data_IF_656373703930
#
_entry.id   IF_656373703930
#
_cell.length_a   1.000
_cell.length_b   1.000
_cell.length_c   1.000
_cell.angle_alpha   90.00
_cell.angle_beta   90.00
_cell.angle_gamma   90.00
#
_symmetry.space_group_name_H-M   'P 1'
#
loop_
_entity.id
_entity.type
_entity.pdbx_description
1 polymer ?
#
# COMPACT_ATOMS: atom_id res chain seq x y z
N UNK A 1 -29.81 -7.94 10.65
CA UNK A 1 -28.84 -7.89 9.93
C UNK A 1 -27.37 -7.30 10.57
N UNK A 2 -26.52 -8.03 11.70
CA UNK A 2 -25.43 -7.11 12.16
C UNK A 2 -24.28 -6.84 10.73
N UNK A 3 -24.49 -6.07 10.56
CA UNK A 3 -22.61 -5.44 9.54
C UNK A 3 -21.92 -5.19 10.67
N UNK A 4 -21.16 -6.19 10.58
CA UNK A 4 -19.76 -5.90 10.89
C UNK A 4 -19.16 -5.00 10.01
N UNK A 5 -18.87 -3.89 10.81
CA UNK A 5 -17.86 -3.36 10.54
C UNK A 5 -16.41 -3.51 10.50
N UNK A 6 -15.77 -4.70 9.69
CA UNK A 6 -14.95 -5.01 9.55
C UNK A 6 -13.94 -3.36 9.29
N UNK A 7 -13.05 -3.33 10.34
CA UNK A 7 -11.88 -2.18 10.43
C UNK A 7 -10.99 -2.54 9.35
N UNK A 8 -11.42 -2.33 7.73
CA UNK A 8 -10.36 -2.14 6.66
C UNK A 8 -8.74 -2.47 7.39
N UNK A 9 -8.00 -3.17 7.66
CA UNK A 9 -7.03 -3.12 7.82
C UNK A 9 -6.09 -2.52 7.01
N UNK A 10 -5.60 -1.38 7.00
CA UNK A 10 -4.63 -0.50 6.49
C UNK A 10 -2.91 -1.46 6.25
N UNK A 11 -2.80 -2.32 5.38
CA UNK A 11 -1.98 -3.12 5.06
C UNK A 11 -0.92 -2.17 3.50
N UNK A 12 -0.01 -2.64 3.42
CA UNK A 12 0.15 -2.16 2.21
C UNK A 12 0.03 -3.50 1.22
N UNK A 13 -0.14 -4.45 1.37
CA UNK A 13 -0.67 -5.36 0.05
C UNK A 13 -2.27 -5.01 -0.16
N UNK A 14 -3.06 -4.13 0.73
CA UNK A 14 -4.16 -3.94 0.16
C UNK A 14 -4.51 -2.70 -0.67
N UNK A 15 -3.54 -1.77 -0.19
CA UNK A 15 -3.21 -0.89 -0.99
C UNK A 15 -3.07 -0.33 -1.97
N UNK A 16 -3.64 0.56 -2.85
CA UNK A 16 -3.77 1.08 -4.44
C UNK A 16 -2.19 1.43 -5.21
N UNK A 17 -1.18 1.88 -4.14
CA UNK A 17 0.15 2.32 -4.33
C UNK A 17 0.77 1.30 -4.35
N UNK A 18 0.28 0.08 -3.66
CA UNK A 18 1.88 -1.29 -3.98
C UNK A 18 1.73 -1.83 -5.12
N UNK A 19 2.69 -2.32 -5.69
CA UNK A 19 3.37 -2.55 -6.53
C UNK A 19 4.43 -3.82 -6.60
N UNK A 20 3.64 -5.16 -6.17
CA UNK A 20 4.19 -6.58 -6.55
C UNK A 20 5.23 -6.85 -8.26
N UNK A 21 4.45 -6.01 -9.24
CA UNK A 21 4.92 -6.71 -10.35
C UNK A 21 6.58 -6.66 -10.95
N UNK A 22 7.11 -5.47 -10.07
CA UNK A 22 9.09 -5.26 -9.83
C UNK A 22 9.69 -6.17 -9.29
N UNK A 23 9.86 -7.46 -9.96
CA UNK A 23 10.25 -8.76 -9.77
C UNK A 23 11.44 -8.46 -8.59
N UNK A 24 11.95 -7.23 -8.42
CA UNK A 24 13.09 -6.94 -7.51
C UNK A 24 13.05 -6.76 -6.20
N UNK A 25 11.92 -6.73 -5.55
CA UNK A 25 11.08 -6.70 -4.42
C UNK A 25 10.73 -7.44 -3.87
N UNK A 26 11.43 -7.88 -2.27
CA UNK A 26 10.29 -9.24 -1.68
C UNK A 26 8.80 -8.54 -1.33
N UNK A 27 8.72 -7.95 -0.64
CA UNK A 27 7.43 -6.85 -0.02
C UNK A 27 7.22 -5.76 -0.97
N UNK A 28 7.69 -5.74 -2.78
CA UNK A 28 6.76 -4.88 -3.59
C UNK A 28 7.32 -3.42 -3.00
N UNK A 29 7.07 -2.60 -4.05
CA UNK A 29 7.39 -1.15 -4.28
C UNK A 29 5.91 0.08 -4.01
N UNK A 30 6.37 0.95 -3.31
CA UNK A 30 5.13 2.12 -3.10
C UNK A 30 5.15 3.07 -4.41
N UNK A 31 4.35 2.94 -4.81
CA UNK A 31 3.87 4.10 -6.01
C UNK A 31 3.65 5.44 -5.94
N UNK A 32 3.63 5.69 -4.59
CA UNK A 32 2.74 7.03 -4.06
C UNK A 32 3.78 8.46 -3.95
N UNK A 33 5.40 7.82 -4.02
CA UNK A 33 5.93 8.61 -4.32
C UNK A 33 6.31 9.65 -5.69
N UNK A 34 6.21 8.90 -6.67
CA UNK A 34 6.18 9.22 -8.24
C UNK A 34 4.74 9.84 -8.35
N UNK A 35 3.77 9.18 -7.89
CA UNK A 35 2.45 9.65 -8.75
C UNK A 35 2.12 11.05 -7.97
N UNK A 36 2.79 11.16 -6.80
CA UNK A 36 2.68 12.87 -5.98
C UNK A 36 3.76 13.70 -6.26
N UNK A 37 4.66 13.30 -7.14
CA UNK A 37 5.74 14.43 -7.27
C UNK A 37 6.88 14.63 -6.47
N UNK A 38 6.77 13.55 -5.58
CA UNK A 38 7.55 13.60 -3.70
C UNK A 38 9.10 12.72 -4.40
N UNK A 39 9.26 12.29 -5.25
CA UNK A 39 10.59 11.49 -5.35
C UNK A 39 10.42 10.30 -6.30
N UNK A 40 11.17 9.48 -6.04
CA UNK A 40 10.97 8.19 -6.72
C UNK A 40 10.24 6.99 -5.95
N UNK A 41 9.99 5.94 -6.87
CA UNK A 41 9.08 4.67 -6.02
C UNK A 41 10.21 3.93 -5.18
N UNK A 42 9.50 4.15 -3.94
CA UNK A 42 10.37 3.00 -2.53
C UNK A 42 9.97 1.55 -2.54
N UNK A 43 10.76 1.10 -1.93
CA UNK A 43 10.50 -0.26 -1.53
C UNK A 43 9.86 -0.37 -0.35
N UNK A 44 8.74 -0.99 -0.25
CA UNK A 44 7.93 -1.04 1.07
C UNK A 44 8.97 -2.08 1.84
N UNK A 45 9.30 -1.11 3.44
CA UNK A 45 9.54 -1.51 4.18
C UNK A 45 9.04 -2.78 5.35
N UNK A 46 9.89 -3.72 5.60
CA UNK A 46 9.46 -4.85 6.46
C UNK A 46 8.17 -4.71 7.41
N UNK A 47 8.45 -3.35 8.46
CA UNK A 47 8.15 -2.73 9.41
C UNK A 47 6.30 -1.77 9.05
N UNK A 48 6.29 -1.63 7.69
CA UNK A 48 4.77 -1.14 7.30
C UNK A 48 4.41 -1.82 6.57
N UNK A 49 4.67 -3.13 5.72
CA UNK A 49 3.70 -4.10 5.04
C UNK A 49 2.51 -4.48 5.44
N UNK A 50 2.97 -4.51 7.07
CA UNK A 50 1.09 -5.17 7.88
C UNK A 50 0.75 -4.46 8.55
N UNK A 51 1.25 -2.85 8.50
CA UNK A 51 0.67 -1.88 8.97
C UNK A 51 0.14 -0.51 8.36
N UNK A 52 0.23 -0.59 7.02
CA UNK A 52 0.16 0.16 6.23
C UNK A 52 0.93 2.43 6.84
N UNK A 53 0.60 3.09 6.48
CA UNK A 53 0.90 4.15 6.41
C UNK A 53 -0.62 5.32 6.55
N UNK A 54 -0.18 6.06 6.35
CA UNK A 54 -1.22 8.19 5.92
C UNK A 54 -1.53 7.77 4.94
N UNK A 55 -0.44 7.35 4.24
CA UNK A 55 -1.00 7.40 2.52
C UNK A 55 -1.89 6.21 2.17
N UNK A 56 -2.29 5.36 2.81
CA UNK A 56 -2.78 4.05 2.75
C UNK A 56 -4.24 4.68 1.70
N UNK A 57 -4.70 4.28 0.76
CA UNK A 57 -6.05 3.85 -0.06
C UNK A 57 -6.52 2.66 -0.64
N UNK A 58 -7.50 2.35 -0.35
CA UNK A 58 -7.56 0.83 -1.08
C UNK A 58 -7.50 0.74 -2.55
N UNK A 59 -7.04 -0.58 -3.01
CA UNK A 59 -6.95 -1.11 -4.34
C UNK A 59 -8.19 -0.69 -5.13
N UNK A 60 -9.49 -1.07 -4.27
CA UNK A 60 -11.16 -0.55 -5.18
C UNK A 60 -11.48 0.80 -5.30
N UNK A 61 -10.85 1.67 -4.71
CA UNK A 61 -10.96 3.07 -4.70
C UNK A 61 -10.48 3.83 -5.55
N UNK A 62 -9.27 3.09 -6.15
CA UNK A 62 -8.73 4.07 -7.34
C UNK A 62 -9.18 3.96 -8.87
#
# INVERSE_FOLDING_TARGET
MMSIIEQEKKDCWSCAYQNILLQTTLLGICTWFEKNNKGQNKEIPADLVDKGCKQWIRKTDR
#
